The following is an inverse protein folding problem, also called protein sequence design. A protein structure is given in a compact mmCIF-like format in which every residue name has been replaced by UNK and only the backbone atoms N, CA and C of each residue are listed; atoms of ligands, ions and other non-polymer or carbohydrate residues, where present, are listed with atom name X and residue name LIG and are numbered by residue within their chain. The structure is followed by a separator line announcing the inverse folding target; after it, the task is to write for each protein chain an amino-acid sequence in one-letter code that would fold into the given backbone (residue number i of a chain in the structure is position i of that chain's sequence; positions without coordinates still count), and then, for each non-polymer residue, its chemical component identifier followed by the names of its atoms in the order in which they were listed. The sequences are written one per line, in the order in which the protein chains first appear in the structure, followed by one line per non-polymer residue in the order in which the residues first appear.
data_IF_486143098580
#
_entry.id   IF_486143098580
#
_cell.length_a   1.000
_cell.length_b   1.000
_cell.length_c   1.000
_cell.angle_alpha   90.00
_cell.angle_beta   90.00
_cell.angle_gamma   90.00
#
_symmetry.space_group_name_H-M   'P 1'
#
loop_
_entity.id
_entity.type
_entity.pdbx_description
1 polymer ?
#
# COMPACT_ATOMS: atom_id res chain seq x y z
N UNK A 1 -3.75 -6.43 2.18
CA UNK A 1 -4.56 -7.59 1.11
C UNK A 1 -2.82 -8.35 0.63
N UNK A 2 -3.18 -9.49 0.81
CA UNK A 2 -2.28 -10.29 -0.70
C UNK A 2 -2.96 -11.21 -1.40
N UNK A 3 -1.65 -12.02 -2.16
CA UNK A 3 -2.70 -12.89 -3.36
C UNK A 3 -1.97 -14.27 -2.60
N UNK A 4 -3.42 -15.54 -2.47
CA UNK A 4 -2.92 -16.73 -1.64
C UNK A 4 -3.92 -17.47 -2.91
N UNK A 5 -2.65 -18.53 -3.18
CA UNK A 5 -3.34 -19.95 -4.13
C UNK A 5 -4.40 -20.76 -3.39
N UNK A 6 -5.47 -21.10 -3.88
CA UNK A 6 -6.30 -21.58 -3.83
C UNK A 6 -6.54 -22.92 -2.70
N UNK A 7 -5.52 -23.81 -2.97
CA UNK A 7 -5.01 -24.70 -2.07
C UNK A 7 -4.17 -24.08 -0.80
N UNK A 8 -3.62 -23.24 -0.68
CA UNK A 8 -3.19 -22.40 0.25
C UNK A 8 -4.14 -21.90 1.48
N UNK A 9 -5.47 -21.39 0.69
CA UNK A 9 -6.20 -20.75 1.29
C UNK A 9 -7.15 -21.63 1.65
N UNK A 10 -7.44 -22.70 1.83
CA UNK A 10 -8.12 -24.21 2.27
C UNK A 10 -7.29 -24.61 3.76
N UNK A 11 -5.87 -24.24 3.41
CA UNK A 11 -4.99 -24.74 5.29
C UNK A 11 -4.76 -23.65 5.71
N UNK A 12 -5.28 -22.05 5.52
CA UNK A 12 -5.47 -21.25 6.56
C UNK A 12 -6.46 -21.03 7.37
N UNK A 13 -6.00 -20.75 9.03
CA UNK A 13 -6.88 -20.94 9.78
C UNK A 13 -8.33 -19.36 9.34
N UNK A 14 -9.68 -19.85 8.60
CA UNK A 14 -10.22 -18.75 8.74
C UNK A 14 -10.62 -18.00 9.20
N UNK A 15 -9.80 -17.64 10.38
CA UNK A 15 -9.97 -16.10 11.56
C UNK A 15 -9.33 -15.36 11.21
N UNK A 16 -8.24 -15.62 10.60
CA UNK A 16 -7.45 -15.32 10.08
C UNK A 16 -7.29 -14.03 8.74
N UNK A 17 -8.57 -14.67 7.77
CA UNK A 17 -9.34 -14.05 6.47
C UNK A 17 -9.93 -13.75 7.04
N UNK A 18 -9.94 -11.86 6.79
CA UNK A 18 -11.64 -11.23 7.04
C UNK A 18 -12.45 -11.36 5.79
N UNK A 19 -11.40 -11.32 4.36
CA UNK A 19 -12.51 -10.90 3.17
C UNK A 19 -11.47 -11.79 2.10
N UNK A 20 -12.43 -12.34 0.94
CA UNK A 20 -12.14 -13.16 0.03
C UNK A 20 -12.74 -12.40 -1.17
N UNK A 21 -11.57 -11.46 -1.89
CA UNK A 21 -12.19 -10.29 -2.81
C UNK A 21 -12.93 -11.41 -4.44
N UNK A 22 -13.65 -11.48 -5.35
CA UNK A 22 -14.00 -11.94 -6.12
C UNK A 22 -12.88 -12.43 -7.56
N UNK A 23 -13.17 -13.20 -8.05
CA UNK A 23 -11.59 -13.27 -8.86
C UNK A 23 -11.76 -12.46 -10.19
N UNK A 24 -10.83 -12.09 -10.80
CA UNK A 24 -11.38 -11.68 -11.86
C UNK A 24 -11.50 -12.35 -13.37
N UNK A 25 -10.88 -13.43 -13.19
CA UNK A 25 -11.11 -14.61 -14.12
C UNK A 25 -11.39 -15.85 -13.58
N UNK A 26 -12.73 -16.26 -14.09
CA UNK A 26 -12.73 -17.89 -13.94
C UNK A 26 -11.72 -18.55 -14.41
N UNK A 27 -11.70 -19.50 -13.37
CA UNK A 27 -10.71 -20.67 -13.18
C UNK A 27 -9.21 -20.05 -12.71
N UNK A 28 -9.32 -18.88 -11.80
CA UNK A 28 -8.10 -18.34 -11.10
C UNK A 28 -8.10 -18.99 -9.91
N UNK A 29 -6.18 -19.56 -10.21
CA UNK A 29 -5.90 -20.66 -9.39
C UNK A 29 -5.79 -20.07 -7.64
N UNK A 30 -5.82 -18.45 -7.41
CA UNK A 30 -5.50 -18.03 -6.93
C UNK A 30 -6.09 -16.64 -6.22
N UNK A 31 -6.54 -16.19 -5.18
CA UNK A 31 -7.56 -14.81 -4.79
C UNK A 31 -6.96 -14.07 -4.05
N UNK A 32 -7.28 -12.84 -4.28
CA UNK A 32 -6.57 -11.49 -3.75
C UNK A 32 -7.85 -11.62 -2.54
N UNK A 33 -6.84 -11.81 -0.87
CA UNK A 33 -7.82 -11.56 0.27
C UNK A 33 -7.23 -10.26 1.32
N UNK A 34 -7.59 -10.49 2.15
CA UNK A 34 -7.71 -8.97 3.10
C UNK A 34 -7.18 -9.90 4.41
N UNK A 35 -6.33 -10.26 5.15
CA UNK A 35 -6.03 -10.69 6.12
C UNK A 35 -5.57 -9.67 7.36
N UNK A 36 -6.06 -10.87 8.43
CA UNK A 36 -5.24 -9.95 9.75
C UNK A 36 -3.80 -9.49 9.27
N UNK A 37 -2.95 -8.39 10.31
CA UNK A 37 -1.69 -8.03 9.86
C UNK A 37 -0.76 -8.99 10.69
N UNK A 38 0.11 -9.10 10.54
CA UNK A 38 1.20 -10.14 11.33
C UNK A 38 1.20 -9.51 12.55
N UNK A 39 1.46 -8.38 13.20
CA UNK A 39 1.76 -8.28 14.43
C UNK A 39 0.73 -6.58 14.98
N UNK A 40 0.83 -6.43 15.74
CA UNK A 40 -0.25 -5.26 16.67
C UNK A 40 0.15 -3.79 15.78
N UNK A 41 1.99 -3.90 16.25
CA UNK A 41 2.31 -2.20 15.71
C UNK A 41 1.70 -2.31 13.85
N UNK A 42 1.39 -2.76 13.34
CA UNK A 42 1.28 -2.67 12.41
C UNK A 42 -0.07 -2.03 11.64
N UNK A 43 -1.16 -1.92 13.28
CA UNK A 43 -2.55 -1.03 13.38
C UNK A 43 -2.01 0.18 13.70
N UNK A 44 -2.02 1.45 12.88
CA UNK A 44 -1.31 2.86 13.41
C UNK A 44 -2.41 3.77 12.84
N UNK A 45 -2.66 4.98 13.52
CA UNK A 45 -2.76 5.95 12.36
C UNK A 45 -1.96 6.83 12.31
N UNK A 46 -2.64 7.23 11.18
CA UNK A 46 -1.27 8.35 10.30
C UNK A 46 -2.36 9.66 9.76
N UNK A 47 -1.46 10.75 9.94
CA UNK A 47 -1.85 11.84 9.54
C UNK A 47 -1.35 11.97 8.04
N UNK A 48 -2.59 12.60 7.89
CA UNK A 48 -2.72 13.59 6.29
C UNK A 48 -1.91 14.64 6.40
N UNK A 49 -1.04 14.62 5.46
CA UNK A 49 -0.53 16.08 5.00
C UNK A 49 -1.93 16.34 4.03
N UNK A 50 -2.06 17.84 4.29
CA UNK A 50 -2.85 18.83 3.28
C UNK A 50 -2.94 18.40 1.86
N UNK A 51 -1.81 18.61 0.65
CA UNK A 51 -1.69 17.78 -0.15
C UNK A 51 -2.29 16.53 -0.74
N UNK A 52 -1.53 15.55 -0.12
CA UNK A 52 -2.46 14.38 0.29
C UNK A 52 -3.81 13.94 0.69
N UNK A 53 -4.28 14.94 1.39
CA UNK A 53 -6.01 14.91 1.57
C UNK A 53 -6.66 15.21 0.48
N UNK A 54 -6.52 16.35 -0.54
CA UNK A 54 -6.69 17.18 -1.35
C UNK A 54 -6.51 16.24 -2.52
N UNK A 55 -5.40 15.39 -3.17
CA UNK A 55 -5.63 13.88 -3.87
C UNK A 55 -6.46 12.70 -3.65
N UNK A 56 -6.66 12.21 -1.95
CA UNK A 56 -7.59 11.29 -2.10
C UNK A 56 -9.08 11.80 -1.74
N UNK A 57 -9.10 13.39 -1.91
CA UNK A 57 -10.61 13.38 -2.72
C UNK A 57 -11.02 13.25 -3.55
N UNK A 58 -9.86 14.08 -4.50
CA UNK A 58 -9.97 13.68 -6.22
C UNK A 58 -10.36 12.91 -6.35
N UNK A 59 -9.71 11.54 -5.67
CA UNK A 59 -9.62 9.75 -5.83
C UNK A 59 -11.03 9.47 -5.71
N UNK A 60 -11.73 9.82 -4.42
CA UNK A 60 -12.79 9.94 -4.05
C UNK A 60 -14.01 10.17 -5.09
N UNK A 61 -14.08 11.25 -5.44
CA UNK A 61 -14.34 11.73 -6.58
C UNK A 61 -14.87 10.91 -7.70
N UNK A 62 -13.45 10.22 -8.10
CA UNK A 62 -13.14 9.56 -9.34
C UNK A 62 -13.84 8.35 -9.16
N UNK A 63 -14.10 7.79 -8.30
CA UNK A 63 -14.51 6.57 -7.41
C UNK A 63 -15.99 6.32 -7.63
N UNK A 64 -16.31 7.81 -6.94
CA UNK A 64 -18.07 8.03 -7.25
C UNK A 64 -18.61 7.71 -9.13
N UNK A 65 -17.97 8.43 -9.28
CA UNK A 65 -17.97 8.55 -10.88
C UNK A 65 -18.08 7.13 -11.93
N UNK A 66 -16.59 6.54 -11.74
CA UNK A 66 -16.20 5.27 -12.29
C UNK A 66 -17.72 4.05 -11.90
N UNK A 67 -18.24 4.19 -10.32
CA UNK A 67 -19.63 3.43 -10.14
C UNK A 67 -20.99 3.84 -10.43
N UNK A 68 -20.94 5.55 -10.78
CA UNK A 68 -21.93 6.00 -11.42
C UNK A 68 -22.35 5.26 -12.96
N UNK A 69 -21.18 5.58 -13.79
CA UNK A 69 -20.86 5.24 -14.80
C UNK A 69 -21.05 3.83 -15.57
N UNK A 70 -20.76 3.06 -14.41
CA UNK A 70 -20.80 1.34 -14.77
C UNK A 70 -21.60 0.81 -13.80
N UNK A 71 -22.67 0.84 -13.31
CA UNK A 71 -23.62 0.55 -11.47
C UNK A 71 -23.52 -1.56 -12.17
N UNK A 72 -24.24 -1.67 -12.86
CA UNK A 72 -24.16 -2.93 -13.18
C UNK A 72 -23.19 -4.07 -13.17
N UNK A 73 -21.93 -3.49 -13.48
CA UNK A 73 -20.20 -4.31 -13.48
C UNK A 73 -19.60 -3.85 -12.56
N UNK A 74 -20.21 -2.65 -11.95
CA UNK A 74 -19.04 -2.08 -10.40
C UNK A 74 -19.53 -3.27 -8.96
N UNK A 75 -18.09 -3.25 -8.75
CA UNK A 75 -18.25 -4.72 -7.53
C UNK A 75 -17.50 -3.50 -6.30
N UNK A 76 -18.20 -2.66 -5.36
CA UNK A 76 -18.22 -2.22 -4.61
C UNK A 76 -17.44 -2.79 -3.37
N UNK A 77 -15.99 -3.02 -3.54
CA UNK A 77 -15.41 -3.92 -2.66
C UNK A 77 -14.66 -3.07 -1.44
N UNK A 78 -15.35 -2.07 -1.12
CA UNK A 78 -14.87 -1.19 0.40
C UNK A 78 -13.75 -0.42 0.13
N UNK A 79 -12.40 -1.24 -0.65
CA UNK A 79 -11.87 -1.03 -0.71
C UNK A 79 -10.96 0.74 -1.25
N UNK A 80 -10.33 1.32 -0.35
CA UNK A 80 -9.96 2.85 -1.37
C UNK A 80 -9.60 3.33 -2.55
N UNK A 81 -8.41 2.17 -2.37
CA UNK A 81 -7.76 1.92 -3.92
C UNK A 81 -8.22 0.44 -4.61
N UNK A 82 -8.87 0.88 -5.65
CA UNK A 82 -10.02 0.17 -6.20
C UNK A 82 -9.34 0.68 -7.93
N UNK A 83 -10.45 0.07 -8.67
CA UNK A 83 -9.90 -0.20 -10.24
C UNK A 83 -11.41 0.43 -10.94
N UNK A 84 -11.66 0.96 -11.97
CA UNK A 84 -12.82 1.38 -12.64
C UNK A 84 -14.24 0.77 -12.54
N UNK A 85 -13.35 -0.99 -12.70
CA UNK A 85 -14.86 -1.97 -12.02
C UNK A 85 -15.37 -2.61 -10.43
N UNK A 86 -14.83 -1.17 -9.37
CA UNK A 86 -14.59 -1.32 -8.01
C UNK A 86 -13.78 -2.66 -7.52
N UNK A 87 -13.60 -3.31 -8.53
CA UNK A 87 -12.34 -4.53 -7.98
C UNK A 87 -11.48 -3.54 -7.02
N UNK A 88 -10.28 -3.98 -5.76
CA UNK A 88 -9.35 -3.54 -5.31
C UNK A 88 -8.05 -3.75 -6.29
N UNK A 89 -7.21 -2.62 -6.12
CA UNK A 89 -5.80 -2.74 -6.51
C UNK A 89 -4.96 -3.77 -6.32
N UNK A 90 -4.28 -4.58 -6.76
CA UNK A 90 -3.64 -5.84 -6.36
C UNK A 90 -2.43 -5.24 -5.92
N UNK A 91 -1.76 -5.56 -4.89
CA UNK A 91 -0.06 -5.14 -4.53
C UNK A 91 0.59 -5.42 -5.52
N UNK A 92 0.65 -6.48 -6.50
CA UNK A 92 1.56 -6.89 -7.36
C UNK A 92 1.24 -5.72 -8.74
N UNK A 93 -0.13 -5.19 -8.99
CA UNK A 93 -0.32 -4.57 -9.97
C UNK A 93 -0.06 -3.21 -9.84
N UNK A 94 0.12 -2.47 -8.47
CA UNK A 94 0.52 -1.13 -8.13
C UNK A 94 2.35 -1.05 -8.02
N UNK A 95 3.17 -2.12 -7.81
CA UNK A 95 4.52 -2.36 -8.31
C UNK A 95 4.42 -2.54 -9.69
N UNK A 96 3.80 -2.80 -10.32
CA UNK A 96 3.97 -2.94 -11.99
C UNK A 96 3.57 -1.69 -12.68
N UNK A 97 2.80 -0.76 -11.93
CA UNK A 97 2.58 0.55 -12.55
C UNK A 97 3.95 1.22 -12.11
N UNK A 98 4.05 1.42 -10.92
CA UNK A 98 5.70 2.07 -10.65
C UNK A 98 6.58 2.02 -11.47
N UNK A 99 6.68 0.88 -11.62
CA UNK A 99 8.03 0.22 -12.66
C UNK A 99 7.81 1.12 -13.60
N UNK A 100 6.47 0.88 -14.80
CA UNK A 100 6.27 1.09 -15.80
C UNK A 100 6.54 3.16 -15.72
N UNK A 101 6.17 3.36 -14.92
CA UNK A 101 6.07 4.75 -14.83
C UNK A 101 7.64 5.25 -14.39
N UNK A 102 8.47 4.83 -13.44
CA UNK A 102 10.04 4.91 -13.13
C UNK A 102 11.09 4.68 -15.15
N UNK A 103 10.52 3.27 -15.36
CA UNK A 103 10.79 3.65 -16.99
C UNK A 103 10.22 5.20 -18.02
N UNK A 104 9.19 5.53 -17.60
CA UNK A 104 9.18 6.77 -18.73
C UNK A 104 9.24 7.86 -17.76
N UNK A 105 10.11 8.10 -16.65
CA UNK A 105 10.61 9.20 -15.97
C UNK A 105 11.82 9.13 -15.40
N UNK A 106 13.02 8.75 -16.37
CA UNK A 106 14.79 8.13 -16.22
C UNK A 106 15.10 10.05 -15.23
N UNK A 107 14.56 10.87 -15.19
CA UNK A 107 14.69 12.39 -14.56
C UNK A 107 14.93 11.82 -12.87
N UNK A 108 13.76 11.17 -12.80
CA UNK A 108 13.88 10.62 -11.33
C UNK A 108 14.76 9.44 -10.74
N UNK A 109 15.17 9.49 -9.29
CA UNK A 109 15.69 8.51 -8.96
C UNK A 109 15.39 6.60 -8.82
N UNK A 110 15.51 6.48 -9.35
CA UNK A 110 15.56 4.85 -9.68
C UNK A 110 15.49 3.59 -8.30
N UNK A 111 14.56 4.38 -7.49
CA UNK A 111 14.63 3.86 -6.64
C UNK A 111 13.11 2.27 -6.76
N UNK A 112 13.25 1.51 -5.94
CA UNK A 112 12.08 0.28 -5.42
C UNK A 112 10.52 1.26 -5.18
N UNK A 113 9.78 0.42 -5.39
CA UNK A 113 8.88 0.87 -4.49
C UNK A 113 9.12 0.92 -3.42
N UNK A 114 9.40 0.06 -2.54
CA UNK A 114 9.79 -0.05 -1.13
C UNK A 114 10.67 0.90 -0.60
N UNK A 115 11.34 1.30 -1.51
CA UNK A 115 12.29 2.67 -1.14
C UNK A 115 11.41 3.87 -0.59
N UNK A 116 10.53 4.36 -1.44
CA UNK A 116 9.94 4.85 -1.23
C UNK A 116 9.18 5.57 0.71
N UNK A 117 9.64 4.20 1.04
CA UNK A 117 9.18 4.00 2.91
C UNK A 117 10.33 4.46 3.00
N UNK A 118 11.53 4.21 2.70
CA UNK A 118 12.90 4.52 3.61
C UNK A 118 12.85 6.01 3.05
N UNK A 119 12.96 6.84 1.67
CA UNK A 119 13.14 7.76 1.71
C UNK A 119 11.97 8.90 2.27
N UNK A 120 11.00 8.19 2.70
CA UNK A 120 10.05 8.88 3.56
C UNK A 120 10.23 9.08 4.79
N UNK A 121 11.11 7.93 5.75
CA UNK A 121 11.50 7.56 6.87
C UNK A 121 13.04 8.46 7.04
N UNK A 122 13.82 8.58 6.02
CA UNK A 122 14.75 9.18 6.20
C UNK A 122 14.31 11.13 5.90
N UNK A 123 13.92 11.65 5.36
CA UNK A 123 13.40 12.96 5.05
C UNK A 123 12.80 13.53 6.29
N UNK A 124 12.11 12.37 7.44
CA UNK A 124 11.21 12.42 8.51
C UNK A 124 11.86 12.54 9.72
N UNK A 125 13.25 12.01 9.74
CA UNK A 125 14.39 12.29 10.31
C UNK A 125 15.00 13.08 10.42
N UNK A 126 15.14 13.92 9.13
CA UNK A 126 16.15 15.13 9.11
C UNK A 126 15.32 16.35 9.48
N UNK A 127 13.84 16.31 8.93
CA UNK A 127 12.49 17.26 9.67
C UNK A 127 12.35 17.58 11.29
N UNK A 128 12.74 16.07 11.49
CA UNK A 128 12.73 16.03 13.27
C UNK A 128 13.95 16.03 13.73
N UNK A 129 14.82 16.61 13.28
CA UNK A 129 16.20 16.65 14.17
C UNK A 129 16.36 15.50 14.60
N UNK A 130 16.26 13.93 14.36
CA UNK A 130 16.42 12.70 14.62
C UNK A 130 15.26 11.93 15.89
N UNK A 131 14.28 12.81 15.84
CA UNK A 131 13.17 12.11 16.68
C UNK A 131 13.15 10.58 16.21
N UNK A 132 13.75 9.56 16.21
CA UNK A 132 13.68 8.31 15.72
C UNK A 132 12.48 7.57 16.85
N UNK A 133 11.80 8.13 17.37
CA UNK A 133 10.36 7.51 17.66
C UNK A 133 9.44 8.20 17.55
N UNK A 134 9.34 9.22 17.07
CA UNK A 134 8.31 9.90 16.32
C UNK A 134 8.21 9.17 15.08
N UNK A 135 9.11 9.37 14.30
CA UNK A 135 9.25 8.56 12.90
C UNK A 135 9.30 7.07 12.87
N UNK A 136 9.41 6.39 14.23
CA UNK A 136 9.54 4.76 13.77
C UNK A 136 7.53 4.70 14.20
N UNK A 137 6.98 5.65 15.10
CA UNK A 137 5.14 5.18 15.04
C UNK A 137 4.77 5.66 13.64
N UNK A 138 5.51 6.46 12.77
CA UNK A 138 4.70 6.88 11.53
C UNK A 138 4.93 6.29 10.37
N UNK A 139 5.80 5.86 10.48
CA UNK A 139 6.48 4.74 9.44
C UNK A 139 6.26 3.51 9.44
N UNK A 140 6.42 2.82 11.16
CA UNK A 140 5.66 1.67 10.97
C UNK A 140 7.37 0.94 11.33
N UNK A 141 7.94 0.90 11.73
CA UNK A 141 9.64 0.16 11.30
C UNK A 141 9.29 -0.73 12.50
N UNK A 142 9.86 -1.97 12.77
CA UNK A 142 9.35 -2.42 13.63
C UNK A 142 10.64 -2.37 15.16
N UNK A 143 11.90 -1.53 14.48
CA UNK A 143 12.54 -1.51 15.60
C UNK A 143 13.31 0.18 14.98
N UNK A 144 14.02 0.73 16.60
CA UNK A 144 14.66 1.80 16.31
C UNK A 144 16.23 1.83 15.20
N UNK A 145 16.42 -0.01 15.14
CA UNK A 145 17.72 0.43 14.81
C UNK A 145 17.55 0.13 12.90
N UNK A 146 16.49 0.02 12.35
CA UNK A 146 16.22 -0.03 11.35
C UNK A 146 15.95 1.38 10.36
N UNK A 147 15.50 1.81 11.26
CA UNK A 147 16.05 3.39 10.78
C UNK A 147 17.12 4.03 11.13
N UNK A 148 18.27 3.72 12.35
CA UNK A 148 19.15 4.33 12.48
C UNK A 148 20.45 3.96 11.70
N UNK A 149 20.22 2.60 10.87
CA UNK A 149 20.66 1.89 9.77
C UNK A 149 20.96 2.75 8.53
N UNK A 150 19.26 2.64 7.98
CA UNK A 150 19.05 4.23 7.19
C UNK A 150 19.55 5.14 6.90
N UNK A 151 19.79 5.94 8.51
CA UNK A 151 20.39 7.11 8.41
C UNK A 151 21.47 7.35 8.49
N UNK A 152 22.58 6.42 9.19
CA UNK A 152 23.76 6.73 9.02
C UNK A 152 24.48 6.41 7.47
N UNK A 153 23.74 5.53 6.72
CA UNK A 153 24.20 5.17 5.40
C UNK A 153 23.79 6.96 4.63
N UNK A 154 22.95 7.39 5.29
CA UNK A 154 22.54 8.61 4.20
C UNK A 154 23.38 9.83 5.36
N UNK A 155 24.08 9.87 5.68
CA UNK A 155 25.07 11.17 6.43
C UNK A 155 26.39 10.93 5.69
N UNK A 156 27.29 9.82 4.98
CA UNK A 156 28.35 9.49 4.58
C UNK A 156 28.01 10.00 3.27
N UNK A 157 27.04 10.71 2.88
CA UNK A 157 27.11 10.84 1.47
C UNK A 157 27.19 12.78 1.05
#
# INVERSE_FOLDING_TARGET
MQRANKDALEKLDPKQVYYTFPDRREGSKSSLILKKTKTKKSNRILYMTKPLKEELQAWLEKISQDEQNAPEKYSNCGQLFRLPDGLPIAPELLTKWYRLWRAEHPEFEQIVFHGLRHSSATYQLLQSDGDFKSVQGNTGHATASVLMDTYAHTQDK
#
